data_IF_963375510774
#
_entry.id   IF_963375510774
#
_cell.length_a   1.000
_cell.length_b   1.000
_cell.length_c   1.000
_cell.angle_alpha   90.00
_cell.angle_beta   90.00
_cell.angle_gamma   90.00
#
_symmetry.space_group_name_H-M   'P 1'
#
loop_
_entity.id
_entity.type
_entity.pdbx_description
1 polymer ?
#
# COMPACT_ATOMS: atom_id res chain seq x y z
N UNK A 1 16.57 -9.91 4.67
CA UNK A 1 16.25 -10.76 3.49
C UNK A 1 16.23 -9.73 2.26
N UNK A 2 17.24 -9.93 1.63
CA UNK A 2 17.42 -8.77 0.35
C UNK A 2 16.52 -8.56 -0.63
N UNK A 3 15.97 -7.28 -0.34
CA UNK A 3 14.28 -7.20 -1.38
C UNK A 3 15.12 -7.35 -2.65
N UNK A 4 13.82 -7.11 -3.73
CA UNK A 4 13.86 -7.03 -5.20
C UNK A 4 15.24 -5.77 -5.64
N UNK A 5 14.96 -4.52 -4.57
CA UNK A 5 16.20 -3.48 -4.64
C UNK A 5 17.21 -4.27 -4.98
N UNK A 6 18.13 -4.93 -3.85
CA UNK A 6 19.84 -5.30 -3.90
C UNK A 6 19.63 -6.52 -5.07
N UNK A 7 19.05 -6.99 -5.44
CA UNK A 7 19.29 -7.78 -6.49
C UNK A 7 19.28 -7.04 -7.96
N UNK A 8 18.34 -6.09 -7.80
CA UNK A 8 18.25 -5.47 -9.39
C UNK A 8 20.10 -4.43 -9.76
N UNK A 9 20.23 -3.72 -8.60
CA UNK A 9 21.50 -2.86 -8.39
C UNK A 9 22.65 -3.33 -8.99
N UNK A 10 22.81 -4.49 -8.55
CA UNK A 10 24.22 -5.00 -9.14
C UNK A 10 24.70 -4.97 -11.06
N UNK A 11 23.48 -4.26 -11.50
CA UNK A 11 23.98 -4.60 -13.50
C UNK A 11 24.04 -3.11 -13.82
N UNK A 12 23.48 -1.92 -13.14
CA UNK A 12 23.93 -1.01 -13.71
C UNK A 12 24.79 0.49 -13.31
N UNK A 13 25.63 0.14 -12.29
CA UNK A 13 26.25 1.19 -12.12
C UNK A 13 27.77 1.34 -13.51
N UNK A 14 27.74 2.57 -13.91
CA UNK A 14 28.84 3.56 -14.97
C UNK A 14 28.27 4.81 -14.34
N UNK A 15 28.88 5.56 -13.60
CA UNK A 15 29.73 7.49 -13.64
C UNK A 15 28.19 8.28 -13.82
N UNK A 16 28.50 8.77 -13.18
CA UNK A 16 29.02 10.76 -13.23
C UNK A 16 28.16 11.37 -12.22
N UNK A 17 29.03 12.33 -11.83
CA UNK A 17 29.08 13.17 -10.64
C UNK A 17 28.13 14.49 -10.43
N UNK A 18 27.85 14.87 -9.56
CA UNK A 18 27.05 16.17 -8.85
C UNK A 18 27.59 17.49 -8.87
N UNK A 19 26.75 18.73 -8.68
CA UNK A 19 27.14 19.85 -8.28
C UNK A 19 26.01 20.79 -7.63
N UNK A 20 25.57 20.97 -6.28
CA UNK A 20 24.69 21.88 -5.73
C UNK A 20 24.81 23.18 -6.05
N UNK A 21 23.99 24.13 -5.49
CA UNK A 21 23.44 25.06 -5.16
C UNK A 21 22.20 25.78 -4.10
N UNK A 22 22.37 26.11 -2.85
CA UNK A 22 21.54 26.97 -2.06
C UNK A 22 20.23 27.67 -1.85
N UNK A 23 19.13 27.98 -1.62
CA UNK A 23 18.96 29.39 -0.81
C UNK A 23 17.81 29.10 0.31
N UNK A 24 18.01 30.71 1.25
CA UNK A 24 16.98 30.59 2.60
C UNK A 24 15.55 31.02 2.04
N UNK A 25 14.77 31.43 2.49
CA UNK A 25 14.47 30.87 3.77
C UNK A 25 12.50 31.92 4.38
N UNK A 26 11.99 31.64 5.41
CA UNK A 26 10.66 32.30 6.00
C UNK A 26 9.42 32.37 5.24
N UNK A 27 8.46 31.57 6.27
CA UNK A 27 7.95 31.78 7.58
C UNK A 27 6.33 31.04 8.14
N UNK A 28 6.40 30.66 9.24
CA UNK A 28 4.90 29.75 9.18
C UNK A 28 3.62 30.75 9.79
N UNK A 29 2.29 30.00 9.30
CA UNK A 29 1.60 30.33 9.90
C UNK A 29 0.25 29.00 9.91
N UNK A 30 0.08 28.58 11.00
CA UNK A 30 -1.01 27.12 11.06
C UNK A 30 -2.01 26.98 10.67
N UNK A 31 -2.92 26.02 9.32
CA UNK A 31 -4.36 25.81 9.68
C UNK A 31 -5.01 24.62 9.72
N UNK A 32 -4.82 24.33 11.02
CA UNK A 32 -6.12 23.51 11.79
C UNK A 32 -7.00 23.34 12.31
N UNK A 33 -8.13 23.85 11.66
CA UNK A 33 -9.38 23.38 11.80
C UNK A 33 -10.13 22.14 13.10
N UNK A 34 -9.25 21.56 13.65
CA UNK A 34 -9.78 20.03 13.92
C UNK A 34 -11.05 20.39 14.60
N UNK A 35 -11.87 20.99 14.64
CA UNK A 35 -13.11 21.31 15.19
C UNK A 35 -14.10 20.60 14.79
N UNK A 36 -14.08 19.73 14.11
CA UNK A 36 -15.44 18.79 13.27
C UNK A 36 -15.29 17.24 13.93
N UNK A 37 -16.03 16.76 14.64
CA UNK A 37 -15.76 15.47 15.73
C UNK A 37 -15.20 15.14 17.26
N UNK A 38 -16.34 15.78 17.77
CA UNK A 38 -16.17 15.77 19.38
C UNK A 38 -15.98 14.15 19.97
N UNK A 39 -16.08 13.25 18.87
CA UNK A 39 -15.86 11.44 19.73
C UNK A 39 -14.73 11.12 20.19
N UNK A 40 -13.76 12.05 21.03
CA UNK A 40 -12.57 11.32 22.14
C UNK A 40 -12.84 11.96 23.37
N UNK A 41 -13.98 11.78 23.75
CA UNK A 41 -14.16 11.82 25.52
C UNK A 41 -14.73 10.58 26.07
N UNK A 42 -14.38 9.51 26.20
CA UNK A 42 -15.22 8.74 27.17
C UNK A 42 -14.52 7.53 27.42
N UNK A 43 -13.78 6.96 27.83
CA UNK A 43 -13.50 5.91 29.07
C UNK A 43 -12.93 5.98 30.13
N UNK A 44 -12.54 7.08 30.80
CA UNK A 44 -12.63 6.56 32.13
C UNK A 44 -13.61 6.13 33.05
N UNK A 45 -13.70 4.73 33.92
CA UNK A 45 -14.57 4.14 35.23
C UNK A 45 -15.82 4.57 35.41
N UNK A 46 -16.39 3.74 34.79
CA UNK A 46 -17.90 2.89 35.43
C UNK A 46 -18.33 1.55 35.04
N UNK A 47 -19.15 1.31 36.18
CA UNK A 47 -19.74 0.39 36.54
C UNK A 47 -20.58 -0.73 34.95
N UNK A 48 -20.66 -1.94 35.02
CA UNK A 48 -21.64 -2.44 34.30
C UNK A 48 -23.06 -2.18 34.82
N UNK A 49 -23.90 -1.86 34.11
CA UNK A 49 -25.75 -2.14 34.40
C UNK A 49 -26.07 -3.62 33.69
N UNK A 50 -26.98 -3.65 35.10
CA UNK A 50 -28.04 -4.64 34.25
C UNK A 50 -28.60 -5.38 33.78
N UNK A 51 -28.92 -6.14 33.11
CA UNK A 51 -29.68 -6.61 31.80
C UNK A 51 -31.01 -5.90 32.18
N UNK A 52 -31.69 -4.90 31.40
CA UNK A 52 -32.65 -3.83 31.25
C UNK A 52 -32.25 -2.58 30.35
N UNK A 53 -31.95 -2.90 29.11
CA UNK A 53 -32.01 -1.73 28.16
C UNK A 53 -31.68 -1.94 27.05
N UNK A 54 -32.13 -2.96 26.13
CA UNK A 54 -32.03 -3.41 24.62
C UNK A 54 -32.65 -2.71 23.72
N UNK A 55 -33.78 -1.40 24.02
CA UNK A 55 -34.64 -1.48 22.92
C UNK A 55 -33.68 0.63 22.71
N UNK A 56 -33.21 0.71 23.82
CA UNK A 56 -32.58 2.40 23.97
C UNK A 56 -31.08 2.03 23.08
N UNK A 57 -30.12 0.66 23.29
CA UNK A 57 -28.97 0.44 22.32
C UNK A 57 -29.14 0.34 20.93
N UNK A 58 -30.59 -0.29 20.45
CA UNK A 58 -30.82 -0.35 19.18
C UNK A 58 -31.20 1.04 18.17
N UNK A 59 -31.94 1.89 18.86
CA UNK A 59 -32.36 3.03 18.85
C UNK A 59 -30.76 4.06 18.74
N UNK A 60 -30.31 4.18 19.56
CA UNK A 60 -28.58 4.34 19.42
C UNK A 60 -27.84 4.24 18.34
N UNK A 61 -27.94 3.02 17.95
CA UNK A 61 -26.99 2.44 17.32
C UNK A 61 -27.35 2.73 15.50
N UNK A 62 -28.68 2.67 15.44
CA UNK A 62 -29.54 3.15 14.32
C UNK A 62 -29.56 4.59 13.68
N UNK A 63 -29.39 5.48 14.99
CA UNK A 63 -28.91 6.81 14.81
C UNK A 63 -27.67 7.28 14.40
N UNK A 64 -26.93 6.48 15.30
CA UNK A 64 -25.31 6.79 14.93
C UNK A 64 -24.91 6.52 13.57
N UNK A 65 -25.88 5.23 12.90
CA UNK A 65 -25.23 4.56 11.63
C UNK A 65 -26.18 5.49 10.81
N UNK A 66 -27.10 6.64 10.48
CA UNK A 66 -27.80 7.33 9.94
C UNK A 66 -26.73 8.37 9.97
N UNK A 67 -26.38 8.98 10.90
CA UNK A 67 -25.67 9.90 10.81
C UNK A 67 -24.46 10.46 10.37
N UNK A 68 -23.66 8.57 10.30
CA UNK A 68 -22.26 8.01 9.68
C UNK A 68 -22.73 8.08 7.77
N UNK A 69 -23.97 7.56 7.54
CA UNK A 69 -24.31 7.10 6.50
C UNK A 69 -24.27 8.91 5.41
N UNK A 70 -24.76 10.12 6.37
CA UNK A 70 -24.70 11.07 5.90
C UNK A 70 -23.45 11.72 5.69
N UNK A 71 -22.67 11.75 6.68
CA UNK A 71 -21.07 12.32 6.41
C UNK A 71 -20.23 11.27 5.69
N UNK A 72 -20.90 10.19 5.64
CA UNK A 72 -20.27 9.10 4.49
C UNK A 72 -20.68 9.98 2.44
N UNK A 73 -21.80 10.20 2.74
CA UNK A 73 -22.55 10.87 1.42
C UNK A 73 -21.52 12.27 1.26
N UNK A 74 -20.58 12.67 2.11
CA UNK A 74 -19.59 13.76 1.67
C UNK A 74 -18.59 13.44 1.16
N UNK A 75 -18.42 12.16 1.13
CA UNK A 75 -17.16 11.37 0.33
C UNK A 75 -17.48 11.19 -1.17
N UNK A 76 -16.45 11.30 -2.39
CA UNK A 76 -17.30 10.51 -3.44
C UNK A 76 -17.63 8.69 -2.93
N UNK A 77 -18.02 8.16 -4.56
CA UNK A 77 -18.41 6.55 -4.09
C UNK A 77 -17.15 6.07 -4.68
N UNK A 78 -16.48 4.78 -3.73
CA UNK A 78 -15.33 4.48 -3.89
C UNK A 78 -15.31 3.40 -4.70
N UNK A 79 -14.06 3.59 -5.52
CA UNK A 79 -14.07 3.12 -7.08
C UNK A 79 -12.94 1.65 -6.55
N UNK A 80 -14.19 0.42 -6.71
CA UNK A 80 -13.64 -1.19 -6.06
C UNK A 80 -12.55 -1.42 -7.17
N UNK A 81 -12.29 -1.05 -8.27
CA UNK A 81 -11.52 -1.06 -9.53
C UNK A 81 -9.94 -0.33 -9.45
N UNK A 82 -10.24 0.23 -8.16
CA UNK A 82 -8.33 0.92 -7.83
C UNK A 82 -8.44 0.59 -6.60
N UNK A 83 -7.40 0.32 -6.45
CA UNK A 83 -6.57 0.22 -5.33
C UNK A 83 -5.24 0.65 -4.67
N UNK A 84 -4.78 0.59 -3.26
CA UNK A 84 -3.82 1.31 -3.39
C UNK A 84 -3.07 0.30 -1.59
N UNK A 85 -1.81 0.12 -1.92
CA UNK A 85 -0.61 -0.56 -0.84
C UNK A 85 -0.99 0.00 0.28
N UNK A 86 -0.98 -0.47 1.57
CA UNK A 86 -1.01 0.18 2.71
C UNK A 86 -0.43 -0.81 3.34
N UNK A 87 0.11 0.00 4.41
CA UNK A 87 1.20 -0.28 5.69
C UNK A 87 0.56 -0.27 6.85
N UNK A 88 0.82 -0.99 7.67
CA UNK A 88 0.46 -1.00 9.08
C UNK A 88 1.40 -1.43 10.42
N UNK A 89 3.17 -1.01 9.48
CA UNK A 89 3.87 -1.52 10.30
C UNK A 89 4.62 -0.65 11.44
N UNK A 90 3.91 1.00 11.42
CA UNK A 90 4.45 1.88 12.25
C UNK A 90 4.12 1.69 13.87
N UNK A 91 4.81 2.09 14.78
CA UNK A 91 4.27 2.48 16.00
C UNK A 91 4.86 3.95 16.68
N UNK A 92 4.20 3.89 17.75
CA UNK A 92 4.93 5.02 18.57
C UNK A 92 5.19 4.65 20.78
N UNK A 93 5.30 5.41 20.94
CA UNK A 93 6.18 5.45 22.10
C UNK A 93 4.68 5.17 23.23
N UNK A 94 3.37 5.76 22.63
CA UNK A 94 2.13 5.54 23.35
C UNK A 94 1.35 4.45 23.30
N UNK A 95 1.51 3.65 21.98
CA UNK A 95 0.47 2.81 21.44
C UNK A 95 1.68 1.08 21.58
N UNK A 96 3.01 1.67 21.43
CA UNK A 96 3.51 0.67 21.15
C UNK A 96 4.37 0.34 22.10
N UNK A 97 4.41 1.05 22.87
CA UNK A 97 5.63 1.31 24.19
C UNK A 97 7.57 1.57 23.34
N UNK A 98 7.51 1.66 21.80
CA UNK A 98 8.66 1.85 21.14
C UNK A 98 8.23 2.78 20.17
N UNK A 99 9.15 3.37 19.55
CA UNK A 99 9.10 3.51 17.52
C UNK A 99 9.61 2.16 17.21
N UNK A 100 8.74 2.12 16.56
CA UNK A 100 8.76 1.04 15.42
C UNK A 100 8.48 1.48 13.94
N UNK A 101 9.24 1.15 12.70
CA UNK A 101 9.53 1.99 11.52
C UNK A 101 9.89 3.19 11.24
N UNK A 102 9.44 3.90 12.17
CA UNK A 102 9.93 5.45 11.92
C UNK A 102 11.10 6.01 12.46
N UNK A 103 11.90 4.71 13.78
CA UNK A 103 13.13 4.29 13.90
C UNK A 103 14.20 3.82 12.96
N UNK A 104 13.87 3.61 11.61
CA UNK A 104 14.21 2.65 10.70
C UNK A 104 15.71 3.10 10.75
N UNK A 105 16.88 1.80 10.50
CA UNK A 105 18.05 2.20 10.71
C UNK A 105 18.20 2.79 9.17
N UNK A 106 19.81 3.20 9.03
CA UNK A 106 20.33 3.46 7.56
C UNK A 106 20.88 1.73 6.54
N UNK A 107 20.07 1.77 5.68
CA UNK A 107 20.49 0.56 5.13
C UNK A 107 22.19 0.55 4.73
N UNK A 108 22.82 -0.73 4.90
CA UNK A 108 24.35 -0.14 3.86
C UNK A 108 24.40 -0.78 2.59
N UNK A 109 24.85 -0.12 2.11
CA UNK A 109 24.81 -0.97 0.63
C UNK A 109 25.55 -2.26 0.92
N UNK A 110 25.23 -3.27 -0.45
CA UNK A 110 25.94 -4.21 -0.16
C UNK A 110 27.73 -4.69 -0.63
N UNK A 111 28.19 -3.68 -1.13
CA UNK A 111 29.60 -2.87 -1.34
C UNK A 111 29.86 -2.51 -0.02
N UNK A 112 30.86 -3.02 0.86
CA UNK A 112 31.16 -2.52 1.87
C UNK A 112 32.22 -1.29 2.12
N UNK A 113 32.58 -0.95 0.66
CA UNK A 113 33.65 -0.18 -0.05
C UNK A 113 32.88 0.84 -0.28
N UNK A 114 31.63 0.86 -0.71
CA UNK A 114 30.60 2.14 -0.81
C UNK A 114 29.75 2.29 0.14
N UNK A 115 29.35 1.39 1.25
CA UNK A 115 28.87 1.28 2.51
C UNK A 115 29.30 2.10 3.43
N UNK A 116 30.79 1.94 3.53
CA UNK A 116 32.02 3.39 4.00
C UNK A 116 31.64 4.46 4.50
N UNK A 117 30.90 4.69 2.63
CA UNK A 117 30.96 5.91 2.41
C UNK A 117 29.43 6.78 2.60
N UNK A 118 28.53 5.96 3.68
CA UNK A 118 27.38 6.31 4.02
C UNK A 118 27.08 6.68 5.50
N UNK A 119 25.84 7.15 6.04
CA UNK A 119 25.77 7.30 7.28
C UNK A 119 25.30 6.19 7.88
N UNK A 120 25.72 5.77 8.88
CA UNK A 120 25.25 4.28 10.06
C UNK A 120 24.23 4.97 11.08
N UNK A 121 23.30 3.99 11.30
CA UNK A 121 22.33 4.03 12.37
C UNK A 121 20.69 4.62 12.00
N UNK A 122 20.31 4.66 13.24
CA UNK A 122 18.82 4.80 13.41
C UNK A 122 18.20 6.35 13.66
N UNK A 123 17.05 6.37 12.79
CA UNK A 123 16.79 7.62 12.96
C UNK A 123 16.08 7.56 14.30
N UNK A 124 15.83 8.74 14.81
CA UNK A 124 15.52 8.95 16.42
C UNK A 124 14.06 10.11 16.52
N UNK A 125 13.34 9.66 15.80
CA UNK A 125 11.65 10.11 16.33
C UNK A 125 11.64 10.69 17.79
N UNK A 126 10.37 12.10 17.59
CA UNK A 126 9.62 12.50 16.51
C UNK A 126 10.23 13.23 15.60
N UNK A 127 11.10 13.82 16.18
CA UNK A 127 11.74 14.60 15.02
C UNK A 127 12.66 14.39 13.75
N UNK A 128 13.06 12.99 13.93
CA UNK A 128 13.93 12.63 13.04
C UNK A 128 13.70 11.13 12.57
N UNK A 129 12.59 11.29 11.48
CA UNK A 129 12.26 9.53 11.17
C UNK A 129 12.47 9.11 10.35
N UNK A 130 12.63 7.87 9.62
CA UNK A 130 13.36 7.41 8.17
C UNK A 130 12.49 7.34 7.31
N UNK A 131 12.16 8.59 6.79
CA UNK A 131 11.26 9.22 5.44
C UNK A 131 12.04 10.09 5.25
N UNK A 132 11.63 10.59 3.87
CA UNK A 132 12.51 11.82 3.11
C UNK A 132 10.79 12.88 3.05
N UNK A 133 9.95 12.63 3.49
CA UNK A 133 8.16 13.32 3.70
C UNK A 133 8.34 13.05 5.31
N UNK A 134 7.30 14.00 5.80
CA UNK A 134 6.82 14.09 6.73
C UNK A 134 5.31 13.68 6.94
N UNK A 135 4.60 13.31 7.62
CA UNK A 135 3.25 12.55 7.69
C UNK A 135 2.38 13.89 8.53
N UNK A 136 1.73 14.44 8.17
CA UNK A 136 0.77 15.41 8.96
C UNK A 136 -0.23 14.88 10.78
N UNK A 137 0.02 13.42 10.42
CA UNK A 137 -0.54 12.91 11.58
C UNK A 137 0.72 12.68 12.15
N UNK A 138 2.00 12.85 12.22
CA UNK A 138 3.33 12.77 12.95
C UNK A 138 3.55 11.47 12.51
N UNK A 139 4.48 10.96 13.76
CA UNK A 139 5.34 9.43 13.80
C UNK A 139 3.86 8.64 14.73
N UNK A 140 3.37 8.47 13.65
CA UNK A 140 1.94 7.50 14.27
C UNK A 140 2.06 6.44 14.45
N UNK A 141 1.02 5.92 15.76
CA UNK A 141 1.27 4.25 15.73
C UNK A 141 -0.02 3.76 14.63
N UNK A 142 0.56 2.14 13.95
CA UNK A 142 -0.86 2.06 13.19
C UNK A 142 -1.74 1.38 13.68
N UNK A 143 -1.62 0.62 14.97
CA UNK A 143 -2.53 0.33 15.84
C UNK A 143 -3.26 1.25 16.55
N UNK A 144 -3.10 2.85 16.44
CA UNK A 144 -4.39 3.74 17.09
C UNK A 144 -5.47 3.80 16.18
N UNK A 145 -6.61 3.35 17.00
CA UNK A 145 -7.99 3.18 16.04
C UNK A 145 -8.27 4.65 15.58
N UNK A 146 -7.80 5.87 15.86
CA UNK A 146 -7.93 7.23 15.42
C UNK A 146 -7.20 7.80 14.15
N UNK A 147 -6.06 6.80 13.94
CA UNK A 147 -4.88 7.01 13.07
C UNK A 147 -5.91 6.02 11.90
N UNK A 148 -6.05 5.11 11.92
CA UNK A 148 -6.78 3.91 11.46
C UNK A 148 -8.32 4.85 10.50
N UNK A 149 -8.89 5.56 11.20
CA UNK A 149 -9.79 6.08 10.81
C UNK A 149 -9.55 7.63 10.06
N UNK A 150 -8.18 8.40 10.29
CA UNK A 150 -8.25 9.29 9.94
C UNK A 150 -7.44 8.36 8.40
N UNK A 151 -7.19 7.47 8.24
CA UNK A 151 -6.61 6.98 7.21
C UNK A 151 -7.76 6.50 6.14
N UNK A 152 -8.59 6.20 6.51
CA UNK A 152 -9.96 5.33 5.70
C UNK A 152 -10.36 7.21 5.30
N UNK A 153 -10.55 7.72 6.01
CA UNK A 153 -11.26 9.01 5.37
C UNK A 153 -10.61 9.54 4.30
N UNK A 154 -9.40 9.64 4.66
CA UNK A 154 -8.02 10.04 3.30
C UNK A 154 -8.22 9.06 2.00
N UNK A 155 -8.14 7.82 2.36
CA UNK A 155 -9.02 6.98 1.37
C UNK A 155 -10.23 7.34 0.52
N UNK A 156 -11.35 7.78 1.53
CA UNK A 156 -12.27 7.88 0.96
C UNK A 156 -12.55 9.17 0.04
N UNK A 157 -11.48 10.22 0.49
CA UNK A 157 -11.27 11.42 -0.03
C UNK A 157 -10.73 11.72 -1.46
N UNK A 158 -9.62 10.35 -1.51
CA UNK A 158 -9.18 9.70 -2.74
C UNK A 158 -10.14 9.35 -3.77
N UNK A 159 -11.53 8.73 -3.71
CA UNK A 159 -12.21 7.55 -4.15
C UNK A 159 -11.92 6.58 -4.21
N UNK A 160 -10.75 5.78 -3.71
CA UNK A 160 -9.97 4.47 -3.50
C UNK A 160 -11.51 3.65 -2.53
N UNK A 161 -11.33 2.57 -3.17
CA UNK A 161 -12.25 1.53 -2.94
C UNK A 161 -11.66 0.24 -2.00
N UNK A 162 -10.47 -0.23 -2.41
CA UNK A 162 -10.41 -0.99 -1.83
C UNK A 162 -8.35 -0.59 -1.20
N UNK A 163 -8.27 -1.03 -0.44
CA UNK A 163 -6.61 -1.27 0.65
C UNK A 163 -6.04 -2.49 0.43
N UNK A 164 -4.56 -2.70 -0.03
CA UNK A 164 -4.00 -3.82 -0.37
C UNK A 164 -2.93 -3.49 0.90
N UNK A 165 -3.55 -4.44 1.97
CA UNK A 165 -2.85 -4.36 2.95
C UNK A 165 -1.85 -5.56 2.85
N UNK A 166 -0.34 -4.65 3.57
CA UNK A 166 0.92 -5.43 3.43
C UNK A 166 0.61 -6.53 4.85
N UNK A 167 0.86 -7.98 4.30
CA UNK A 167 0.80 -8.34 5.42
C UNK A 167 1.61 -10.18 5.27
N UNK A 168 2.15 -10.27 7.02
CA UNK A 168 2.93 -11.27 7.27
C UNK A 168 1.98 -12.36 8.37
N UNK A 169 2.45 -13.55 7.84
CA UNK A 169 1.85 -14.68 8.82
C UNK A 169 1.91 -14.22 10.40
N UNK A 170 1.02 -14.99 11.39
CA UNK A 170 0.84 -14.78 12.73
C UNK A 170 2.30 -14.83 13.18
N UNK A 171 2.53 -13.55 14.33
CA UNK A 171 3.99 -13.65 14.62
C UNK A 171 5.33 -13.29 13.87
N UNK A 172 4.88 -13.46 12.48
CA UNK A 172 6.22 -12.66 11.92
C UNK A 172 6.16 -11.08 11.44
N UNK A 173 6.67 -10.35 10.95
CA UNK A 173 7.24 -9.43 10.26
C UNK A 173 8.33 -9.52 9.48
N UNK A 174 8.59 -8.15 9.04
CA UNK A 174 9.88 -7.43 8.27
C UNK A 174 10.80 -7.56 9.28
N UNK A 175 12.35 -7.61 8.45
CA UNK A 175 13.41 -7.55 9.61
C UNK A 175 13.54 -6.24 10.61
N UNK A 176 13.00 -5.09 10.07
CA UNK A 176 13.21 -4.00 10.82
C UNK A 176 11.58 -3.49 11.97
N UNK A 177 10.33 -4.76 11.97
CA UNK A 177 9.42 -4.11 11.94
C UNK A 177 8.62 -5.38 13.26
N UNK A 178 7.95 -5.40 13.87
CA UNK A 178 6.58 -6.16 14.22
C UNK A 178 5.50 -6.98 13.69
N UNK A 179 4.95 -7.78 14.56
CA UNK A 179 4.05 -8.41 13.90
C UNK A 179 2.53 -7.94 14.21
N UNK A 180 1.95 -7.83 12.88
CA UNK A 180 0.85 -6.67 12.64
C UNK A 180 -0.64 -7.52 12.18
N UNK A 181 -0.49 -9.28 12.13
CA UNK A 181 -1.67 -9.75 12.07
C UNK A 181 -3.04 -9.08 12.93
N UNK A 182 -2.44 -9.28 14.06
CA UNK A 182 -3.29 -9.27 15.53
C UNK A 182 -4.41 -8.21 15.26
N UNK A 183 -4.30 -7.51 14.76
CA UNK A 183 -4.95 -6.02 14.54
C UNK A 183 -5.33 -5.79 13.35
N UNK A 184 -5.58 -7.10 12.33
CA UNK A 184 -6.14 -6.87 11.11
C UNK A 184 -7.71 -6.73 10.91
N UNK A 185 -8.39 -7.45 12.37
CA UNK A 185 -9.70 -7.67 12.79
C UNK A 185 -10.12 -5.77 12.94
N UNK A 186 -9.15 -4.83 13.41
CA UNK A 186 -9.89 -3.57 13.51
C UNK A 186 -9.99 -2.83 12.36
N UNK A 187 -8.73 -2.98 11.58
CA UNK A 187 -8.80 -2.45 10.46
C UNK A 187 -9.75 -2.96 9.15
N UNK A 188 -10.22 -4.07 9.44
CA UNK A 188 -11.00 -4.24 8.92
C UNK A 188 -12.79 -4.03 9.25
N UNK A 189 -13.21 -3.98 10.50
CA UNK A 189 -14.08 -2.48 11.11
C UNK A 189 -13.96 -1.40 10.63
N UNK A 190 -13.06 -1.35 11.14
CA UNK A 190 -13.44 0.61 9.83
C UNK A 190 -13.34 0.67 9.00
N UNK A 191 -12.84 -0.27 7.85
CA UNK A 191 -13.02 -0.32 6.33
C UNK A 191 -14.61 -0.29 5.91
N UNK A 192 -14.60 -0.95 6.82
CA UNK A 192 -16.22 -1.24 6.40
C UNK A 192 -17.15 -0.30 7.21
N UNK A 193 -16.55 0.43 8.12
CA UNK A 193 -17.63 1.74 8.11
C UNK A 193 -17.47 2.62 7.59
N UNK A 194 -15.95 2.90 6.56
CA UNK A 194 -15.94 3.83 5.49
C UNK A 194 -16.45 3.15 3.77
N UNK A 195 -17.39 1.72 3.81
CA UNK A 195 -16.82 1.43 2.83
C UNK A 195 -16.23 0.83 2.09
N UNK A 196 -14.42 0.79 2.36
CA UNK A 196 -13.50 0.41 1.97
C UNK A 196 -13.30 -1.01 2.07
N UNK A 197 -12.59 -1.77 1.03
CA UNK A 197 -12.24 -3.27 1.37
C UNK A 197 -11.27 -3.77 1.23
N UNK A 198 -10.72 -4.76 1.88
CA UNK A 198 -9.81 -4.83 2.33
C UNK A 198 -8.90 -6.18 1.27
N UNK A 199 -8.01 -6.16 0.62
CA UNK A 199 -7.09 -6.99 -0.20
C UNK A 199 -5.74 -7.36 0.65
N UNK A 200 -5.46 -8.71 0.56
CA UNK A 200 -4.17 -9.11 1.18
C UNK A 200 -3.00 -8.76 -0.12
N UNK A 201 -2.12 -8.42 0.47
CA UNK A 201 -0.55 -7.90 -0.20
C UNK A 201 0.45 -8.98 0.34
N UNK A 202 0.57 -10.26 0.25
CA UNK A 202 1.42 -11.03 0.97
C UNK A 202 2.58 -10.73 0.70
N UNK A 203 3.69 -10.59 1.59
CA UNK A 203 4.85 -9.83 1.93
C UNK A 203 6.15 -11.60 1.79
N UNK A 204 7.24 -11.32 1.36
CA UNK A 204 8.31 -12.50 1.17
C UNK A 204 8.67 -12.61 2.68
N UNK A 205 8.18 -13.80 3.03
CA UNK A 205 8.79 -14.00 4.38
C UNK A 205 9.56 -15.22 5.13
N UNK A 206 10.25 -15.47 6.03
CA UNK A 206 11.24 -17.01 5.80
C UNK A 206 10.56 -17.89 5.56
N UNK A 207 10.81 -18.71 4.72
CA UNK A 207 10.41 -20.03 4.60
C UNK A 207 8.93 -20.56 3.93
N UNK A 208 8.51 -18.95 2.94
CA UNK A 208 7.68 -19.01 1.99
C UNK A 208 7.55 -20.06 0.86
N UNK A 209 7.11 -21.30 0.83
CA UNK A 209 6.58 -21.89 -0.14
C UNK A 209 5.44 -22.51 -0.53
N UNK A 210 5.03 -23.14 -0.95
CA UNK A 210 3.91 -23.73 -1.94
C UNK A 210 2.86 -24.06 0.04
N UNK A 211 3.29 -25.14 0.34
CA UNK A 211 2.86 -25.25 1.43
C UNK A 211 2.64 -24.58 2.24
N UNK A 212 3.60 -23.60 2.93
CA UNK A 212 3.11 -22.25 3.77
C UNK A 212 2.35 -21.18 3.06
N UNK A 213 2.25 -21.04 1.49
CA UNK A 213 1.64 -20.31 1.17
C UNK A 213 -0.01 -20.98 1.29
N UNK A 214 -0.39 -22.36 1.09
CA UNK A 214 -1.14 -22.77 1.00
C UNK A 214 -2.09 -22.50 2.70
N UNK A 215 -1.23 -22.78 3.68
CA UNK A 215 -1.59 -22.59 5.24
C UNK A 215 -1.86 -20.88 4.66
N UNK A 216 -1.21 -19.95 4.55
CA UNK A 216 -1.52 -18.75 4.55
C UNK A 216 -2.92 -17.74 4.35
N UNK A 217 -3.31 -18.78 2.85
CA UNK A 217 -4.26 -18.22 2.38
C UNK A 217 -5.13 -19.14 3.15
N UNK A 218 -5.48 -20.53 3.77
CA UNK A 218 -6.67 -20.96 4.71
C UNK A 218 -6.77 -20.32 5.67
N UNK A 219 -5.69 -19.61 6.50
CA UNK A 219 -5.48 -18.65 7.76
C UNK A 219 -6.48 -17.52 7.18
N UNK A 220 -6.16 -16.67 6.37
CA UNK A 220 -6.56 -15.44 5.85
C UNK A 220 -8.40 -15.67 6.28
N UNK A 221 -8.29 -16.54 5.11
CA UNK A 221 -9.83 -16.62 4.40
C UNK A 221 -10.55 -17.58 5.23
N UNK A 222 -10.42 -18.51 6.51
CA UNK A 222 -10.93 -18.71 7.53
C UNK A 222 -11.18 -17.67 8.57
N UNK A 223 -10.46 -16.70 8.77
CA UNK A 223 -10.14 -15.78 9.86
C UNK A 223 -11.04 -14.52 9.42
N UNK A 224 -10.82 -14.07 8.17
CA UNK A 224 -11.06 -12.88 7.85
C UNK A 224 -12.29 -13.11 6.36
N UNK A 225 -12.67 -14.13 5.92
CA UNK A 225 -12.97 -14.28 4.96
C UNK A 225 -14.79 -13.86 5.00
N UNK A 226 -15.14 -14.24 6.12
CA UNK A 226 -16.89 -13.68 5.97
C UNK A 226 -16.76 -12.73 6.73
N UNK A 227 -15.68 -11.86 6.65
CA UNK A 227 -16.15 -9.99 7.17
C UNK A 227 -16.48 -9.24 5.88
N UNK A 228 -17.31 -8.50 5.94
CA UNK A 228 -17.71 -7.72 5.21
C UNK A 228 -17.04 -6.79 4.13
N UNK A 229 -15.76 -6.42 4.96
CA UNK A 229 -14.95 -5.62 4.22
C UNK A 229 -13.85 -6.15 3.33
N UNK A 230 -14.04 -7.82 3.46
CA UNK A 230 -12.94 -8.84 2.99
C UNK A 230 -13.10 -8.89 1.06
N UNK A 231 -12.20 -8.31 0.60
CA UNK A 231 -12.62 -8.27 -0.74
C UNK A 231 -12.74 -9.58 -1.75
N UNK A 232 -13.37 -9.33 -2.59
CA UNK A 232 -13.59 -10.51 -3.31
C UNK A 232 -13.85 -9.73 -4.62
N UNK A 233 -13.31 -9.96 -5.80
CA UNK A 233 -13.48 -9.50 -6.96
C UNK A 233 -14.23 -10.56 -7.62
N UNK A 234 -15.44 -10.12 -8.92
CA UNK A 234 -16.19 -10.16 -9.85
C UNK A 234 -15.26 -10.99 -11.03
N UNK A 235 -15.24 -12.19 -11.28
CA UNK A 235 -15.02 -12.64 -12.25
C UNK A 235 -15.62 -12.44 -13.97
N UNK A 236 -15.12 -12.61 -14.71
CA UNK A 236 -15.69 -12.83 -15.93
C UNK A 236 -17.31 -13.39 -16.30
N UNK A 237 -16.57 -15.03 -15.16
CA UNK A 237 -17.88 -15.68 -14.86
C UNK A 237 -18.59 -15.93 -14.17
N UNK A 238 -18.77 -14.47 -13.30
CA UNK A 238 -19.91 -13.96 -12.82
C UNK A 238 -19.55 -14.52 -11.13
N UNK A 239 -17.91 -15.77 -10.67
CA UNK A 239 -18.14 -16.23 -9.67
C UNK A 239 -17.63 -14.80 -8.94
N UNK A 240 -17.48 -14.42 -7.38
CA UNK A 240 -16.61 -13.92 -6.46
C UNK A 240 -15.80 -14.13 -5.68
N UNK A 241 -14.35 -14.50 -6.41
CA UNK A 241 -13.12 -14.75 -5.76
C UNK A 241 -12.37 -13.71 -4.56
N UNK A 242 -12.16 -14.05 -3.38
CA UNK A 242 -10.84 -13.27 -3.08
C UNK A 242 -10.01 -12.97 -3.40
N UNK A 243 -8.63 -12.06 -4.14
CA UNK A 243 -7.68 -11.49 -4.28
C UNK A 243 -6.42 -11.51 -3.37
N UNK A 244 -5.35 -11.68 -4.01
CA UNK A 244 -4.22 -11.36 -3.11
C UNK A 244 -3.45 -11.18 -4.34
N UNK A 245 -2.07 -10.73 -3.98
CA UNK A 245 -1.14 -9.99 -4.53
C UNK A 245 -0.30 -10.61 -3.42
N UNK A 246 0.88 -11.09 -4.83
CA UNK A 246 2.11 -11.76 -4.25
C UNK A 246 3.38 -10.96 -4.23
N UNK A 247 4.12 -10.24 -3.22
CA UNK A 247 5.23 -9.72 -3.71
C UNK A 247 6.27 -10.79 -3.96
N UNK A 248 7.40 -10.29 -4.58
CA UNK A 248 8.69 -10.89 -5.08
C UNK A 248 8.36 -12.58 -5.43
N UNK A 249 7.54 -12.68 -5.44
CA UNK A 249 6.79 -13.42 -6.06
C UNK A 249 7.41 -14.63 -7.64
N UNK A 250 8.71 -13.84 -7.64
CA UNK A 250 9.80 -14.22 -8.55
C UNK A 250 10.95 -15.35 -7.36
N UNK A 251 10.61 -14.86 -6.48
CA UNK A 251 11.32 -15.58 -5.28
C UNK A 251 11.61 -17.33 -5.16
N UNK A 252 10.20 -18.01 -5.70
CA UNK A 252 9.68 -19.06 -5.76
C UNK A 252 9.73 -19.52 -7.07
N UNK A 253 9.97 -20.87 -7.16
CA UNK A 253 10.23 -21.07 -8.60
C UNK A 253 9.10 -22.13 -9.35
N UNK A 254 8.81 -21.47 -10.84
CA UNK A 254 7.40 -22.04 -11.16
C UNK A 254 6.79 -23.26 -10.64
N UNK A 255 7.27 -24.14 -10.80
CA UNK A 255 7.01 -25.46 -10.42
C UNK A 255 6.56 -25.36 -9.08
N UNK A 256 7.21 -24.93 -8.34
CA UNK A 256 6.27 -24.62 -6.74
C UNK A 256 5.33 -23.94 -6.66
N UNK A 257 5.34 -23.02 -7.35
CA UNK A 257 3.78 -22.51 -7.56
C UNK A 257 2.88 -23.16 -8.40
N UNK A 258 3.31 -23.99 -9.13
CA UNK A 258 2.14 -24.66 -10.11
C UNK A 258 1.87 -25.89 -9.27
N UNK A 259 2.34 -26.65 -7.77
CA UNK A 259 1.69 -27.42 -7.16
C UNK A 259 0.31 -26.86 -6.27
N UNK A 260 0.34 -25.29 -5.90
CA UNK A 260 -0.18 -24.59 -5.00
C UNK A 260 -1.71 -24.33 -6.12
N UNK A 261 -1.20 -23.60 -7.66
CA UNK A 261 -1.89 -22.56 -8.59
C UNK A 261 -2.20 -23.47 -9.40
N UNK A 262 -2.29 -24.18 -9.94
CA UNK A 262 -2.55 -25.69 -10.92
C UNK A 262 -3.68 -27.24 -10.21
N UNK A 263 -4.32 -27.06 -11.28
CA UNK A 263 -5.19 -28.33 -11.18
C UNK A 263 -4.95 -29.77 -12.41
N UNK A 264 -4.28 -30.48 -11.61
CA UNK A 264 -3.87 -31.01 -10.43
C UNK A 264 -2.76 -30.93 -10.25
N UNK A 265 -2.17 -30.16 -8.79
CA UNK A 265 -1.27 -29.91 -8.30
C UNK A 265 -1.33 -30.13 -6.56
N UNK A 266 -0.04 -30.59 -5.89
CA UNK A 266 0.59 -31.21 -4.77
C UNK A 266 -0.40 -30.79 -3.29
N UNK A 267 -0.84 -29.32 -3.66
CA UNK A 267 -1.52 -28.62 -2.02
C UNK A 267 -2.36 -27.63 -3.15
N UNK A 268 -2.89 -28.05 -4.55
CA UNK A 268 -3.65 -26.89 -5.20
C UNK A 268 -4.66 -26.43 -4.59
N UNK A 269 -5.36 -24.97 -4.46
CA UNK A 269 -6.28 -24.21 -3.86
C UNK A 269 -7.32 -24.56 -4.90
N UNK A 270 -7.24 -24.73 -6.30
CA UNK A 270 -8.04 -24.78 -7.34
C UNK A 270 -9.22 -25.62 -6.78
N UNK A 271 -10.12 -24.78 -7.21
CA UNK A 271 -11.81 -25.67 -6.99
C UNK A 271 -11.60 -26.55 -5.88
N UNK A 272 -11.40 -25.67 -4.54
CA UNK A 272 -11.38 -25.87 -3.14
C UNK A 272 -12.02 -24.19 -2.35
N UNK A 273 -12.70 -24.50 -1.33
CA UNK A 273 -12.99 -23.57 -0.60
C UNK A 273 -12.20 -22.45 -0.43
N UNK A 274 -10.94 -22.22 -0.65
CA UNK A 274 -9.65 -21.93 -0.59
C UNK A 274 -8.90 -21.21 -2.35
N UNK A 275 -9.92 -21.46 -3.04
CA UNK A 275 -9.64 -20.79 -4.52
C UNK A 275 -10.01 -19.29 -4.32
N UNK A 276 -8.80 -18.62 -5.29
CA UNK A 276 -8.70 -17.46 -5.46
C UNK A 276 -8.00 -16.75 -6.70
N UNK A 277 -7.76 -15.44 -6.66
CA UNK A 277 -6.91 -14.67 -7.83
C UNK A 277 -5.90 -14.34 -7.18
N UNK A 278 -4.62 -15.11 -7.71
CA UNK A 278 -3.86 -15.01 -7.03
C UNK A 278 -3.11 -13.55 -8.71
N UNK A 279 -2.14 -12.59 -7.61
CA UNK A 279 -1.54 -11.48 -8.88
C UNK A 279 0.33 -11.70 -8.66
N UNK A 280 1.14 -11.90 -9.34
CA UNK A 280 2.47 -12.11 -9.43
C UNK A 280 3.07 -10.72 -9.85
N UNK A 281 3.92 -10.61 -9.31
CA UNK A 281 4.73 -9.56 -9.29
C UNK A 281 5.69 -9.62 -10.86
N UNK A 282 5.64 -8.48 -11.76
CA UNK A 282 6.47 -8.73 -13.24
C UNK A 282 7.37 -7.63 -12.50
N UNK A 283 8.40 -8.26 -12.67
CA UNK A 283 9.89 -7.17 -12.71
C UNK A 283 10.64 -7.22 -13.52
N UNK A 284 11.40 -8.76 -14.59
CA UNK A 284 11.76 -8.93 -15.77
C UNK A 284 10.55 -9.55 -17.14
N UNK A 285 11.36 -9.21 -17.99
CA UNK A 285 9.97 -9.48 -18.92
C UNK A 285 10.60 -11.40 -19.23
N UNK A 286 11.26 -11.54 -18.41
CA UNK A 286 11.42 -13.44 -18.98
C UNK A 286 10.33 -13.89 -17.72
N UNK A 287 10.00 -13.38 -16.60
CA UNK A 287 9.68 -13.77 -15.79
C UNK A 287 7.95 -13.90 -15.98
N UNK A 288 7.47 -13.40 -17.27
CA UNK A 288 6.02 -13.35 -17.91
C UNK A 288 6.05 -15.36 -18.06
N UNK A 289 7.06 -16.09 -18.39
CA UNK A 289 6.64 -17.36 -18.71
C UNK A 289 6.97 -18.05 -17.71
N UNK A 290 7.52 -17.84 -16.32
CA UNK A 290 7.46 -18.61 -15.41
C UNK A 290 5.80 -18.34 -14.63
N UNK A 291 5.47 -17.06 -14.81
CA UNK A 291 3.84 -16.63 -14.34
C UNK A 291 2.82 -17.58 -14.72
N UNK A 292 3.13 -17.93 -16.28
CA UNK A 292 2.05 -18.44 -17.07
C UNK A 292 2.57 -19.79 -16.29
N UNK A 293 3.65 -20.88 -16.38
CA UNK A 293 3.75 -21.62 -15.68
C UNK A 293 3.73 -21.99 -14.22
N UNK A 294 3.45 -21.16 -13.67
CA UNK A 294 3.29 -20.96 -12.30
C UNK A 294 1.79 -21.27 -12.01
N UNK A 295 1.32 -21.07 -12.82
CA UNK A 295 -0.59 -20.75 -12.50
C UNK A 295 -1.12 -19.29 -12.33
N UNK A 296 -0.70 -18.45 -11.98
CA UNK A 296 -1.17 -17.08 -11.65
C UNK A 296 -2.21 -16.41 -12.21
N UNK A 297 -3.01 -16.10 -11.84
CA UNK A 297 -3.92 -15.46 -12.87
C UNK A 297 -4.30 -14.29 -13.26
N UNK A 298 -3.29 -13.60 -12.58
CA UNK A 298 -2.40 -11.90 -13.02
C UNK A 298 -1.28 -11.56 -13.05
N UNK A 299 -0.93 -10.37 -12.96
CA UNK A 299 0.41 -9.63 -12.91
C UNK A 299 0.22 -8.07 -12.74
N UNK A 300 1.09 -7.49 -11.53
CA UNK A 300 0.89 -6.38 -11.37
C UNK A 300 2.62 -6.06 -11.18
N UNK A 301 3.04 -4.65 -11.03
CA UNK A 301 3.93 -3.89 -11.18
C UNK A 301 5.35 -3.07 -9.69
N UNK A 302 4.23 -3.38 -8.71
CA UNK A 302 4.31 -2.27 -7.94
C UNK A 302 5.00 -1.28 -7.79
N UNK A 303 6.05 -0.99 -8.09
CA UNK A 303 7.36 0.09 -8.06
C UNK A 303 6.79 0.93 -8.54
N UNK A 304 7.19 2.06 -7.81
CA UNK A 304 6.98 3.53 -7.97
C UNK A 304 7.89 4.40 -9.14
N UNK A 305 8.88 3.69 -9.03
CA UNK A 305 10.29 4.36 -10.19
C UNK A 305 9.88 4.00 -11.84
N UNK A 306 9.56 4.76 -12.65
CA UNK A 306 9.69 4.56 -14.19
C UNK A 306 10.56 4.34 -14.27
N UNK A 307 11.08 3.04 -15.27
CA UNK A 307 12.27 2.50 -15.21
C UNK A 307 12.85 1.73 -14.34
N UNK A 308 12.42 1.28 -13.59
CA UNK A 308 13.52 0.69 -12.51
C UNK A 308 13.44 -0.92 -12.89
N UNK A 309 12.21 -1.38 -13.05
CA UNK A 309 11.96 -2.30 -13.91
C UNK A 309 11.77 -2.89 -14.95
N UNK A 310 11.26 -3.67 -15.54
CA UNK A 310 10.94 -3.70 -17.03
C UNK A 310 9.53 -3.68 -16.94
N UNK A 311 8.57 -4.53 -15.52
CA UNK A 311 7.43 -4.18 -15.54
C UNK A 311 6.83 -2.67 -14.85
N UNK A 312 7.35 -1.92 -14.23
CA UNK A 312 7.34 -0.66 -13.53
C UNK A 312 7.55 0.23 -15.06
N UNK A 313 8.53 0.45 -16.18
CA UNK A 313 8.11 0.95 -16.94
C UNK A 313 7.24 1.13 -17.71
N UNK A 314 6.58 2.70 -17.83
CA UNK A 314 5.68 2.74 -18.56
C UNK A 314 5.59 2.22 -20.10
N UNK A 315 6.59 2.63 -20.65
CA UNK A 315 6.58 2.79 -21.73
C UNK A 315 6.18 0.64 -21.94
N UNK A 316 6.28 -0.22 -21.39
CA UNK A 316 6.42 -1.77 -21.65
C UNK A 316 4.85 -1.91 -21.00
N UNK A 317 3.65 -0.97 -20.74
CA UNK A 317 2.36 -1.65 -20.22
C UNK A 317 1.91 -2.06 -21.16
N UNK A 318 1.73 -1.28 -22.40
CA UNK A 318 0.96 -1.87 -23.76
C UNK A 318 0.91 -3.20 -23.91
N UNK A 319 2.54 -3.22 -23.80
CA UNK A 319 2.66 -5.19 -24.18
C UNK A 319 2.81 -6.08 -23.84
N UNK A 320 2.47 -5.33 -21.96
CA UNK A 320 2.18 -6.43 -20.72
C UNK A 320 0.75 -6.83 -21.26
N UNK A 321 0.14 -5.72 -20.92
CA UNK A 321 -1.65 -5.57 -21.42
C UNK A 321 -1.79 -7.37 -22.27
N UNK A 322 -1.08 -6.70 -23.53
CA UNK A 322 -1.52 -7.54 -24.81
C UNK A 322 -1.12 -9.19 -24.48
N UNK A 323 -0.01 -9.63 -23.82
CA UNK A 323 0.87 -10.20 -23.02
C UNK A 323 -0.40 -11.34 -22.22
N UNK A 324 -1.25 -10.27 -21.48
CA UNK A 324 -1.68 -10.48 -20.55
C UNK A 324 -3.22 -10.96 -21.21
N UNK A 325 -3.78 -10.43 -22.25
CA UNK A 325 -5.02 -10.70 -22.80
C UNK A 325 -5.22 -12.07 -23.46
N UNK A 326 -3.61 -12.28 -24.60
CA UNK A 326 -3.08 -13.54 -25.18
C UNK A 326 -3.08 -14.95 -24.07
N UNK A 327 -3.10 -14.73 -22.90
CA UNK A 327 -3.29 -15.33 -22.15
C UNK A 327 -4.05 -15.67 -21.34
N UNK A 328 -4.97 -14.91 -20.97
CA UNK A 328 -6.10 -14.96 -20.09
C UNK A 328 -5.38 -14.64 -18.94
N UNK A 329 -4.98 -13.86 -18.60
CA UNK A 329 -4.31 -13.25 -16.99
C UNK A 329 -4.96 -11.59 -16.72
N UNK A 330 -5.15 -11.40 -16.11
CA UNK A 330 -5.04 -9.90 -15.29
C UNK A 330 -3.97 -9.06 -15.48
N UNK A 331 -4.08 -7.71 -16.08
CA UNK A 331 -3.04 -7.13 -15.73
C UNK A 331 -3.58 -5.89 -14.77
N UNK A 332 -2.56 -5.38 -13.42
CA UNK A 332 -2.71 -4.47 -13.18
C UNK A 332 -1.72 -3.66 -12.92
N UNK A 333 -1.58 -2.25 -13.27
CA UNK A 333 -0.93 -1.65 -13.52
C UNK A 333 -0.32 -0.89 -12.00
N UNK A 334 0.88 -0.23 -12.14
CA UNK A 334 1.11 0.50 -10.30
C UNK A 334 1.46 1.39 -10.66
N UNK A 335 0.79 3.01 -10.14
CA UNK A 335 0.65 3.64 -10.53
C UNK A 335 1.78 4.72 -8.90
N UNK A 336 2.94 5.73 -9.10
CA UNK A 336 2.90 5.92 -7.87
C UNK A 336 3.35 7.63 -8.06
N UNK A 337 3.37 8.54 -7.18
CA UNK A 337 3.23 10.00 -7.37
C UNK A 337 4.45 10.50 -7.25
N UNK A 338 5.68 9.19 -7.30
CA UNK A 338 7.44 9.97 -6.88
C UNK A 338 8.13 8.50 -6.44
N UNK A 339 9.60 9.30 -5.79
CA UNK A 339 9.98 7.73 -5.18
C UNK A 339 11.19 8.67 -4.36
N UNK A 340 11.52 8.38 -3.72
CA UNK A 340 12.60 9.22 -3.04
C UNK A 340 13.31 8.14 -1.17
N UNK A 341 13.99 7.46 -1.13
CA UNK A 341 13.81 6.37 -0.13
C UNK A 341 15.80 6.63 0.45
N UNK A 342 16.23 7.82 -0.11
CA UNK A 342 17.47 8.13 0.63
C UNK A 342 17.90 8.23 2.06
N UNK A 343 16.23 8.93 2.47
CA UNK A 343 16.74 8.90 4.43
C UNK A 343 17.31 7.08 4.74
N UNK A 344 16.60 6.11 4.18
CA UNK A 344 17.09 4.68 4.77
C UNK A 344 18.08 3.76 4.06
N UNK A 345 17.95 4.37 2.64
CA UNK A 345 19.32 3.74 1.34
C UNK A 345 19.28 5.41 0.58
N UNK A 346 20.98 5.71 1.34
CA UNK A 346 21.52 6.84 1.14
C UNK A 346 21.97 6.99 -0.08
N UNK A 347 22.31 5.35 -0.72
CA UNK A 347 23.17 5.44 -2.28
C UNK A 347 21.70 5.17 -3.06
N UNK A 348 20.80 5.20 -3.07
CA UNK A 348 19.38 4.63 -4.17
C UNK A 348 19.63 5.54 -4.95
N UNK A 349 19.43 7.04 -4.58
CA UNK A 349 19.65 8.46 -4.95
C UNK A 349 19.20 8.15 -6.83
N UNK A 350 19.95 7.41 -7.76
CA UNK A 350 19.42 6.94 -8.93
C UNK A 350 17.73 6.94 -9.06
N UNK A 351 17.11 6.26 -8.36
CA UNK A 351 15.80 5.64 -8.42
C UNK A 351 14.97 6.91 -8.10
N UNK A 352 15.36 7.80 -7.43
CA UNK A 352 14.47 9.03 -6.96
C UNK A 352 13.86 9.80 -7.94
N UNK A 353 12.72 10.00 -8.21
CA UNK A 353 11.88 10.41 -8.96
C UNK A 353 10.66 11.41 -8.21
N UNK A 354 11.23 12.59 -8.80
CA UNK A 354 10.29 13.91 -8.31
C UNK A 354 9.44 14.10 -8.29
N UNK A 355 7.95 14.31 -7.58
CA UNK A 355 6.78 14.43 -8.06
C UNK A 355 6.42 15.14 -8.98
N UNK A 356 7.22 16.43 -9.17
CA UNK A 356 7.30 17.67 -10.14
C UNK A 356 5.76 18.10 -9.89
N UNK A 357 5.13 18.27 -8.77
CA UNK A 357 3.70 18.78 -8.42
C UNK A 357 2.40 17.89 -9.25
N UNK A 358 2.57 16.94 -8.82
CA UNK A 358 2.00 16.15 -9.39
C UNK A 358 2.19 15.24 -10.05
N UNK A 359 2.66 15.73 -11.22
CA UNK A 359 2.97 15.70 -12.67
C UNK A 359 3.66 14.39 -13.21
N UNK A 360 4.26 14.09 -12.13
CA UNK A 360 4.79 12.45 -12.39
C UNK A 360 4.12 11.07 -12.32
N UNK A 361 3.01 11.74 -11.59
CA UNK A 361 1.59 10.81 -11.03
C UNK A 361 0.69 11.04 -12.40
N UNK A 362 0.60 11.90 -12.33
CA UNK A 362 -0.49 11.82 -13.79
C UNK A 362 -0.48 11.52 -15.08
N UNK A 363 1.27 11.31 -15.28
CA UNK A 363 1.72 10.53 -16.69
C UNK A 363 1.96 8.85 -16.05
N UNK A 364 1.85 9.15 -15.06
CA UNK A 364 1.48 7.32 -14.37
C UNK A 364 0.21 6.90 -14.69
N UNK A 365 -0.55 7.99 -14.37
CA UNK A 365 -2.02 7.02 -14.36
C UNK A 365 -2.00 7.46 -16.01
N UNK A 366 -2.37 8.31 -16.60
CA UNK A 366 -1.90 8.49 -18.18
C UNK A 366 -1.95 7.13 -19.32
N UNK A 367 -0.63 6.82 -18.34
CA UNK A 367 0.26 5.36 -19.21
C UNK A 367 -0.58 3.98 -18.71
N UNK A 368 -1.41 4.13 -17.73
CA UNK A 368 -2.18 3.27 -16.96
C UNK A 368 -3.36 2.93 -18.01
N UNK A 369 -4.12 3.75 -17.83
CA UNK A 369 -5.19 4.11 -18.72
C UNK A 369 -5.22 3.77 -20.13
N UNK A 370 -4.21 4.38 -20.95
CA UNK A 370 -3.89 4.01 -22.81
C UNK A 370 -3.78 2.32 -22.10
N UNK A 371 -3.53 1.39 -21.09
CA UNK A 371 -2.96 0.19 -21.03
C UNK A 371 -4.71 -0.30 -21.08
N UNK A 372 -5.59 0.41 -20.89
CA UNK A 372 -7.28 -0.82 -20.80
C UNK A 372 -6.84 -1.48 -19.58
N UNK A 373 -6.34 -1.52 -18.47
CA UNK A 373 -6.61 -2.27 -17.00
C UNK A 373 -8.16 -2.68 -16.56
N UNK A 374 -8.18 -3.64 -16.24
CA UNK A 374 -9.89 -4.20 -15.48
C UNK A 374 -9.39 -2.81 -13.69
N UNK A 375 -8.22 -3.40 -13.29
CA UNK A 375 -7.46 -2.72 -12.22
C UNK A 375 -6.52 -1.86 -11.97
N UNK A 376 -6.43 -0.41 -11.52
CA UNK A 376 -5.12 0.28 -11.02
C UNK A 376 -4.78 -0.19 -9.81
N UNK A 377 -3.73 -0.41 -9.07
CA UNK A 377 -3.15 -0.56 -8.55
C UNK A 377 -1.97 1.08 -8.03
N UNK A 378 -2.17 1.45 -6.64
CA UNK A 378 -1.46 2.70 -6.67
C UNK A 378 -0.57 2.20 -5.18
N UNK A 379 0.69 2.64 -5.64
CA UNK A 379 2.36 2.36 -4.17
C UNK A 379 2.60 3.92 -4.65
N UNK A 380 1.93 4.62 -3.11
CA UNK A 380 1.49 3.33 -1.81
C UNK A 380 0.64 4.60 -1.02
N UNK A 381 -0.27 4.01 -0.44
CA UNK A 381 -1.09 4.91 0.87
C UNK A 381 0.01 6.04 1.60
N UNK A 382 0.67 4.62 2.49
CA UNK A 382 1.52 5.12 3.11
C UNK A 382 2.80 4.22 3.70
N UNK A 383 3.80 4.16 2.26
CA UNK A 383 5.23 3.87 2.18
C UNK A 383 6.06 5.04 2.26
N UNK A 384 6.01 5.37 3.66
CA UNK A 384 7.41 6.71 3.98
C UNK A 384 8.42 6.60 3.41
N UNK A 385 9.05 5.26 4.10
CA UNK A 385 10.70 5.22 3.21
C UNK A 385 10.86 5.36 2.27
N UNK A 386 9.51 4.94 1.17
CA UNK A 386 10.08 4.74 -0.12
C UNK A 386 9.68 6.09 -0.65
N UNK A 387 9.05 7.49 0.51
CA UNK A 387 8.86 8.21 -0.44
C UNK A 387 7.07 8.15 -1.48
N UNK A 388 6.34 7.07 -1.67
CA UNK A 388 5.72 6.84 -2.26
C UNK A 388 4.26 6.97 -2.17
N UNK A 389 4.37 7.46 -0.43
CA UNK A 389 2.98 8.04 0.00
C UNK A 389 1.99 8.89 -1.06
N UNK A 390 0.56 8.24 -1.15
CA UNK A 390 -0.62 10.19 -0.82
C UNK A 390 -1.20 10.00 -0.10
N UNK A 391 -0.52 9.42 1.29
CA UNK A 391 -0.90 10.31 2.57
C UNK A 391 -0.62 11.34 2.84
N UNK A 392 -1.73 12.51 3.04
CA UNK A 392 -1.28 14.03 4.10
C UNK A 392 0.49 14.01 4.44
N UNK A 393 0.98 15.04 3.71
CA UNK A 393 2.24 15.62 3.98
C UNK A 393 2.37 16.89 4.46
N UNK A 394 3.14 17.22 5.41
CA UNK A 394 3.45 18.78 6.27
C UNK A 394 4.61 19.36 5.86
N UNK A 395 4.88 20.33 5.66
CA UNK A 395 6.51 21.13 5.68
C UNK A 395 6.66 20.76 7.43
N UNK A 396 8.03 20.46 7.36
CA UNK A 396 8.45 20.26 8.54
C UNK A 396 10.33 20.40 8.29
N UNK A 397 11.34 21.26 9.70
CA UNK A 397 12.37 21.07 9.60
C UNK A 397 12.47 21.14 10.99
N UNK A 398 13.65 19.79 11.16
CA UNK A 398 14.38 19.75 12.69
C UNK A 398 15.35 19.36 12.44
N UNK A 399 15.95 20.31 13.49
CA UNK A 399 17.31 20.66 13.41
C UNK A 399 17.95 20.75 12.09
N UNK A 400 18.54 20.44 11.32
CA UNK A 400 19.51 20.39 10.46
C UNK A 400 18.33 19.81 8.74
N UNK A 401 17.81 18.79 9.25
CA UNK A 401 16.92 17.60 8.42
C UNK A 401 15.44 19.14 8.04
N UNK A 402 15.66 19.26 6.35
CA UNK A 402 14.55 19.62 5.60
C UNK A 402 13.99 18.79 5.14
N UNK A 403 12.74 17.99 5.42
CA UNK A 403 11.23 17.36 4.78
C UNK A 403 11.18 18.08 3.30
N UNK A 404 11.34 16.92 2.64
CA UNK A 404 10.22 17.35 1.47
C UNK A 404 8.63 17.34 1.89
N UNK A 405 7.99 18.07 1.11
CA UNK A 405 6.40 18.39 1.06
C UNK A 405 6.14 18.49 -0.01
N UNK A 406 4.45 18.83 -0.13
CA UNK A 406 3.39 18.96 -1.11
C UNK A 406 3.50 20.43 -1.67
N UNK A 407 4.18 21.35 -1.45
CA UNK A 407 3.98 22.60 -1.66
C UNK A 407 4.88 23.10 -2.92
N UNK A 408 3.68 23.90 -3.80
CA UNK A 408 2.85 25.51 -3.23
C UNK A 408 1.59 24.52 -2.81
N UNK A 409 1.18 23.06 -3.17
CA UNK A 409 -0.15 22.54 -2.77
C UNK A 409 -0.67 22.10 -1.61
N UNK A 410 -1.61 21.98 -1.01
CA UNK A 410 -1.83 21.11 0.26
C UNK A 410 -1.63 20.01 0.50
N UNK A 411 -1.43 19.80 1.84
CA UNK A 411 -0.98 18.63 2.25
C UNK A 411 -2.12 17.49 1.85
N UNK A 412 -3.29 17.51 1.42
CA UNK A 412 -3.97 16.63 0.72
C UNK A 412 -3.99 16.36 -1.13
N UNK A 413 -3.03 17.30 -1.86
CA UNK A 413 -2.97 17.57 -3.06
C UNK A 413 -2.82 15.84 -4.05
N UNK A 414 -2.02 14.50 -3.29
CA UNK A 414 -2.12 13.59 -4.02
C UNK A 414 -3.45 12.53 -4.22
N UNK A 415 -4.17 13.11 -2.96
CA UNK A 415 -5.60 12.67 -2.48
C UNK A 415 -6.54 13.07 -4.01
N UNK A 416 -6.70 14.16 -3.59
CA UNK A 416 -6.95 15.50 -5.39
C UNK A 416 -6.56 14.62 -6.27
N UNK A 417 -5.53 14.34 -6.93
CA UNK A 417 -5.19 13.90 -8.25
C UNK A 417 -5.48 12.43 -7.69
N UNK A 418 -5.55 11.33 -6.89
CA UNK A 418 -6.10 10.06 -7.63
C UNK A 418 -7.60 10.29 -7.48
N UNK A 419 -8.66 11.22 -7.24
CA UNK A 419 -9.86 10.99 -6.85
C UNK A 419 -10.39 11.95 -8.47
N UNK A 420 -9.44 12.89 -8.77
CA UNK A 420 -9.83 12.74 -10.25
C UNK A 420 -9.63 12.04 -11.36
N UNK A 421 -8.38 11.59 -11.21
CA UNK A 421 -7.92 10.04 -11.94
C UNK A 421 -9.04 8.60 -11.78
N UNK A 422 -9.31 8.75 -10.43
CA UNK A 422 -10.85 7.41 -10.01
C UNK A 422 -12.02 7.81 -10.98
N UNK A 423 -12.32 9.20 -10.88
CA UNK A 423 -13.55 9.54 -11.53
C UNK A 423 -13.09 9.14 -13.92
N UNK A 424 -12.09 9.71 -13.87
CA UNK A 424 -11.43 9.24 -15.02
C UNK A 424 -11.12 7.92 -15.61
N UNK A 425 -10.90 7.11 -14.69
CA UNK A 425 -10.67 5.59 -15.02
C UNK A 425 -11.76 5.37 -15.23
N UNK A 426 -12.99 5.23 -13.93
CA UNK A 426 -14.48 4.68 -13.83
C UNK A 426 -14.87 5.04 -15.21
N UNK A 427 -15.06 6.41 -15.77
CA UNK A 427 -15.32 6.72 -17.15
C UNK A 427 -15.34 5.72 -18.18
N UNK A 428 -13.41 6.05 -18.32
CA UNK A 428 -12.96 5.55 -19.26
C UNK A 428 -13.50 3.93 -19.60
N UNK A 429 -13.79 3.07 -18.33
CA UNK A 429 -14.06 2.04 -18.00
C UNK A 429 -15.49 1.44 -18.64
N UNK A 430 -16.40 2.12 -18.35
CA UNK A 430 -17.48 2.47 -18.63
C UNK A 430 -17.62 1.87 -20.18
N UNK A 431 -16.79 2.94 -21.04
CA UNK A 431 -16.90 3.04 -22.65
C UNK A 431 -16.10 1.41 -23.32
N UNK A 432 -15.14 1.06 -22.58
CA UNK A 432 -14.63 -0.32 -22.66
C UNK A 432 -15.54 -1.44 -22.61
N UNK A 433 -16.08 -1.59 -21.47
CA UNK A 433 -17.76 -2.79 -21.43
C UNK A 433 -18.25 -2.31 -22.66
N UNK A 434 -18.72 -1.74 -23.27
CA UNK A 434 -19.78 -1.96 -24.61
C UNK A 434 -18.77 -2.26 -25.61
#
# INVERSE_FOLDING_TARGET
MSSAFDKQWQRRSASHTVNEIMFKGLGFGSPFGLGLFPYIRRSEGGNIPGAGDMEGTNAKMSTLDSELEVALGQFPAPNYNLHVFYYTWYGNQQFDGKYIHWNHPNLPHWDPKVAAGYPKGKHNPPEDIGANFYPALGAYSSRDPSIIEAHMLQIRTSAVGVLALSWYPPGMADDNGEPTDDFVPLILDVAQKYQVKVVFHIEPYKGRDDLSMYNSIKYIMQKYGEHPAFYRHKTGSGKLLPLFYVYDSYLLSSDKWANLLKDPGRHSIRNTPFDGIFIALLVEDKHKKDILAAGFDGVYTYFATNGFSYGSSHSNWRTIKSFCDSNNLMFIPSVGPGYMDTSIRPWNYQNTRNRINGKYYETAFAAALEARPDIISITSFNEWHEGTQIELAIPKTAGQTKYEDYLPHKSDAYLEITHRWAEKFAKEREKWLV
#
